data_IF_617291589619
#
_entry.id   IF_617291589619
#
_cell.length_a   1.000
_cell.length_b   1.000
_cell.length_c   1.000
_cell.angle_alpha   90.00
_cell.angle_beta   90.00
_cell.angle_gamma   90.00
#
_symmetry.space_group_name_H-M   'P 1'
#
loop_
_entity.id
_entity.type
_entity.pdbx_description
1 polymer ?
#
# COMPACT_ATOMS: atom_id res chain seq x y z
N UNK A 1 25.06 9.37 -35.44
CA UNK A 1 24.65 8.52 -34.24
C UNK A 1 23.58 7.30 -34.68
N UNK A 2 24.50 6.69 -34.00
CA UNK A 2 23.86 5.31 -34.45
C UNK A 2 22.71 4.53 -33.82
N UNK A 3 21.49 4.71 -33.91
CA UNK A 3 20.49 4.12 -33.31
C UNK A 3 20.16 2.65 -32.68
N UNK A 4 20.06 2.55 -31.57
CA UNK A 4 20.05 0.88 -31.74
C UNK A 4 18.37 1.03 -31.16
N UNK A 5 17.60 -0.38 -31.91
CA UNK A 5 16.26 -0.45 -31.28
C UNK A 5 16.58 -1.60 -30.18
N UNK A 6 15.53 -1.54 -29.18
CA UNK A 6 15.39 -2.42 -28.40
C UNK A 6 14.32 -2.80 -28.64
N UNK A 7 13.95 -4.18 -29.05
CA UNK A 7 12.54 -5.13 -29.20
C UNK A 7 12.25 -5.69 -27.73
N UNK A 8 11.18 -5.49 -27.72
CA UNK A 8 10.30 -6.29 -26.21
C UNK A 8 8.73 -6.74 -26.70
N UNK A 9 8.93 -9.10 -26.85
CA UNK A 9 8.19 -9.33 -27.54
C UNK A 9 8.34 -10.25 -28.95
N UNK A 10 9.71 -10.56 -28.35
CA UNK A 10 10.30 -11.73 -29.29
C UNK A 10 10.94 -11.85 -30.46
N UNK A 11 9.70 -10.54 -31.60
CA UNK A 11 10.69 -10.34 -33.21
C UNK A 11 11.43 -9.20 -33.17
N UNK A 12 12.09 -9.04 -33.96
CA UNK A 12 12.67 -7.60 -34.20
C UNK A 12 12.05 -6.63 -34.60
N UNK A 13 11.84 -5.84 -33.75
CA UNK A 13 10.76 -4.82 -33.95
C UNK A 13 11.51 -3.20 -34.51
N UNK A 14 10.91 -2.95 -35.47
CA UNK A 14 11.20 -1.80 -36.26
C UNK A 14 10.10 -0.54 -35.79
N UNK A 15 10.37 0.89 -36.80
CA UNK A 15 9.20 1.77 -36.60
C UNK A 15 7.73 1.53 -37.10
N UNK A 16 7.95 0.36 -38.38
CA UNK A 16 6.43 0.12 -39.06
C UNK A 16 5.97 -0.89 -38.65
N UNK A 17 6.83 -2.07 -37.41
CA UNK A 17 6.27 -3.21 -36.87
C UNK A 17 5.91 -3.05 -35.23
N UNK A 18 6.68 -1.71 -34.70
CA UNK A 18 6.53 -1.79 -33.56
C UNK A 18 6.30 -0.71 -33.20
N UNK A 19 4.89 -0.53 -31.47
CA UNK A 19 4.94 0.43 -30.89
C UNK A 19 6.14 1.22 -30.03
N UNK A 20 6.13 2.35 -30.03
CA UNK A 20 7.80 3.22 -29.18
C UNK A 20 6.48 4.08 -28.49
N UNK A 21 6.35 3.98 -27.13
CA UNK A 21 6.26 4.86 -26.35
C UNK A 21 7.13 6.17 -25.87
N UNK A 22 6.80 7.26 -25.77
CA UNK A 22 7.78 8.52 -25.62
C UNK A 22 8.28 7.87 -23.82
N UNK A 23 7.64 7.55 -22.77
CA UNK A 23 7.78 7.18 -21.47
C UNK A 23 9.16 6.62 -21.57
N UNK A 24 9.34 5.84 -22.45
CA UNK A 24 10.51 4.72 -22.75
C UNK A 24 11.85 5.50 -23.89
N UNK A 25 11.94 6.49 -24.00
CA UNK A 25 12.70 6.97 -24.41
C UNK A 25 13.74 7.39 -23.40
N UNK A 26 14.97 7.09 -23.13
CA UNK A 26 15.72 7.49 -22.24
C UNK A 26 16.71 8.91 -21.77
N UNK A 27 15.80 9.55 -23.05
CA UNK A 27 16.31 11.34 -23.05
C UNK A 27 15.67 12.13 -23.39
N UNK A 28 15.07 13.01 -22.63
CA UNK A 28 14.16 14.15 -23.23
C UNK A 28 15.48 15.51 -22.51
N UNK A 29 16.59 15.06 -22.44
CA UNK A 29 17.68 15.90 -22.03
C UNK A 29 19.26 15.59 -22.08
N UNK A 30 19.55 15.29 -23.27
CA UNK A 30 20.78 15.92 -24.16
C UNK A 30 21.59 16.89 -23.13
N UNK A 31 22.00 17.16 -22.20
CA UNK A 31 22.35 18.05 -21.21
C UNK A 31 23.75 18.01 -21.40
N UNK A 32 24.67 19.45 -21.81
CA UNK A 32 26.06 19.49 -21.89
C UNK A 32 26.86 18.69 -21.39
N UNK A 33 27.17 17.39 -21.57
CA UNK A 33 28.39 16.58 -20.99
C UNK A 33 29.61 17.16 -21.41
N UNK A 34 30.47 17.15 -20.05
CA UNK A 34 32.24 17.52 -21.04
C UNK A 34 32.36 16.66 -21.25
N UNK A 35 32.26 15.03 -20.96
CA UNK A 35 32.63 13.77 -21.36
C UNK A 35 31.97 13.31 -22.77
N UNK A 36 32.15 14.25 -24.02
CA UNK A 36 31.67 13.49 -25.41
C UNK A 36 32.87 12.08 -25.48
N UNK A 37 32.29 11.05 -24.57
CA UNK A 37 32.61 9.66 -24.81
C UNK A 37 31.64 9.13 -25.90
N UNK A 38 31.97 8.44 -27.11
CA UNK A 38 31.31 7.85 -28.38
C UNK A 38 30.29 6.76 -27.96
N UNK A 39 30.18 6.56 -26.51
CA UNK A 39 29.51 5.51 -25.39
C UNK A 39 28.31 6.22 -25.13
N UNK A 40 28.74 7.60 -24.74
CA UNK A 40 27.05 8.78 -24.07
C UNK A 40 26.53 8.87 -25.20
N UNK A 41 26.30 8.51 -26.40
CA UNK A 41 25.59 9.59 -27.55
C UNK A 41 24.60 8.42 -28.07
N UNK A 42 24.12 7.47 -27.65
CA UNK A 42 23.50 6.18 -28.73
C UNK A 42 22.11 6.21 -27.97
N UNK A 43 21.73 6.58 -28.43
CA UNK A 43 19.91 7.08 -28.53
C UNK A 43 19.67 5.10 -28.70
N UNK A 44 18.87 5.05 -27.85
CA UNK A 44 18.14 3.53 -27.33
C UNK A 44 16.79 4.08 -27.59
N UNK A 45 16.29 3.52 -28.51
CA UNK A 45 14.60 3.76 -29.09
C UNK A 45 14.25 1.88 -28.94
N UNK A 46 13.04 2.34 -27.79
CA UNK A 46 12.47 1.18 -27.56
C UNK A 46 11.15 0.84 -28.31
N UNK A 47 11.22 -0.30 -28.91
CA UNK A 47 9.69 -0.96 -29.31
C UNK A 47 9.18 -1.92 -28.88
N UNK A 48 7.74 -2.01 -28.81
CA UNK A 48 7.15 -3.23 -27.96
C UNK A 48 6.20 -4.06 -29.17
N UNK A 49 5.96 -5.09 -29.30
CA UNK A 49 4.69 -5.49 -30.06
C UNK A 49 3.22 -5.34 -29.32
N UNK A 50 2.68 -5.41 -30.62
CA UNK A 50 0.90 -4.75 -29.77
C UNK A 50 0.51 -5.75 -28.55
N UNK A 51 1.45 -7.51 -28.49
CA UNK A 51 0.56 -8.26 -27.22
C UNK A 51 1.45 -7.41 -26.42
N UNK A 52 2.09 -7.21 -26.36
CA UNK A 52 3.27 -6.96 -25.08
C UNK A 52 2.81 -5.36 -24.73
N UNK A 53 2.33 -4.35 -25.45
CA UNK A 53 1.63 -3.38 -24.95
C UNK A 53 0.76 -3.56 -24.68
N UNK A 54 -0.18 -4.45 -24.99
CA UNK A 54 -1.60 -4.65 -23.94
C UNK A 54 -1.36 -5.39 -22.97
N UNK A 55 -0.51 -6.63 -22.96
CA UNK A 55 -0.01 -7.14 -21.99
C UNK A 55 0.18 -5.80 -20.27
N UNK A 56 1.11 -5.08 -20.98
CA UNK A 56 1.81 -3.69 -20.03
C UNK A 56 0.54 -3.07 -19.53
N UNK A 57 -0.65 -2.51 -20.73
CA UNK A 57 -1.81 -1.68 -20.50
C UNK A 57 -2.54 -2.82 -19.33
N UNK A 58 -3.34 -3.88 -19.61
CA UNK A 58 -3.62 -4.73 -19.00
C UNK A 58 -2.91 -5.20 -17.23
N UNK A 59 -1.82 -4.64 -17.36
CA UNK A 59 -1.16 -4.56 -15.96
C UNK A 59 -1.11 -3.25 -15.72
N UNK A 60 -0.97 -2.47 -16.14
CA UNK A 60 -1.29 -0.94 -15.62
C UNK A 60 -2.40 -0.49 -15.07
N UNK A 61 -4.03 -0.89 -15.65
CA UNK A 61 -4.85 -1.56 -15.59
C UNK A 61 -5.51 -2.49 -13.80
N UNK A 62 -4.57 -3.31 -14.01
CA UNK A 62 -5.02 -4.03 -12.94
C UNK A 62 -4.32 -3.96 -11.74
N UNK A 63 -3.55 -2.56 -11.44
CA UNK A 63 -2.85 -2.32 -10.08
C UNK A 63 -3.52 -0.95 -10.21
N UNK A 64 -4.09 -0.35 -11.13
CA UNK A 64 -5.15 0.82 -10.11
C UNK A 64 -5.98 0.79 -8.94
N UNK A 65 -5.63 1.34 -7.66
CA UNK A 65 -6.12 0.86 -6.88
C UNK A 65 -7.82 1.73 -6.49
N UNK A 66 -7.07 3.64 -6.22
CA UNK A 66 -8.23 4.32 -6.44
C UNK A 66 -7.60 5.86 -6.77
N UNK A 67 -8.34 7.01 -7.33
CA UNK A 67 -8.21 8.07 -7.55
C UNK A 67 -8.56 9.04 -6.05
N UNK A 68 -8.27 9.61 -5.40
CA UNK A 68 -7.92 10.59 -4.68
C UNK A 68 -7.83 12.33 -5.23
N UNK A 69 -8.85 12.98 -4.71
CA UNK A 69 -9.08 13.83 -4.78
C UNK A 69 -8.35 15.17 -3.72
N UNK A 70 -7.29 15.62 -3.76
CA UNK A 70 -7.02 16.62 -2.23
C UNK A 70 -6.57 17.86 -2.85
N UNK A 71 -5.26 18.71 -2.97
CA UNK A 71 -4.91 19.54 -3.91
C UNK A 71 -5.42 19.39 -5.44
N UNK A 72 -4.58 18.13 -5.64
CA UNK A 72 -4.58 17.85 -7.28
C UNK A 72 -5.27 16.13 -7.27
N UNK A 73 -5.05 15.98 -8.63
CA UNK A 73 -5.42 14.61 -8.71
C UNK A 73 -4.41 13.48 -8.17
N UNK A 74 -4.54 12.62 -6.87
CA UNK A 74 -3.28 11.50 -6.96
C UNK A 74 -4.05 10.39 -7.67
N UNK A 75 -3.32 9.29 -7.98
CA UNK A 75 -3.41 7.98 -8.52
C UNK A 75 -2.81 7.06 -7.76
N UNK A 76 -3.43 5.95 -7.28
CA UNK A 76 -2.52 5.11 -6.45
C UNK A 76 -2.65 3.68 -7.41
N UNK A 77 -1.81 3.15 -7.47
CA UNK A 77 -1.78 2.11 -7.80
C UNK A 77 -0.48 1.02 -7.33
N UNK A 78 -1.04 -0.23 -7.50
CA UNK A 78 -0.37 -1.92 -6.65
C UNK A 78 0.12 -2.38 -7.27
N UNK A 79 1.51 -2.93 -7.24
CA UNK A 79 2.49 -3.81 -8.01
C UNK A 79 3.44 -4.26 -7.18
N UNK A 80 3.46 -5.57 -7.65
CA UNK A 80 4.32 -6.58 -7.26
C UNK A 80 5.96 -5.93 -6.71
N UNK A 81 6.77 -5.86 -5.57
CA UNK A 81 8.20 -5.62 -5.73
C UNK A 81 8.93 -6.61 -6.71
N UNK A 82 10.23 -5.86 -7.36
CA UNK A 82 10.72 -6.72 -7.98
C UNK A 82 11.03 -8.26 -7.85
N UNK A 83 11.26 -8.09 -6.35
CA UNK A 83 12.07 -9.51 -5.98
C UNK A 83 11.08 -10.39 -6.40
N UNK A 84 9.57 -10.15 -6.08
CA UNK A 84 8.63 -11.14 -5.62
C UNK A 84 8.16 -11.09 -7.10
N UNK A 85 8.51 -10.40 -8.19
CA UNK A 85 8.56 -10.74 -9.58
C UNK A 85 9.09 -11.92 -9.95
N UNK A 86 10.81 -11.67 -9.42
CA UNK A 86 11.70 -12.63 -9.58
C UNK A 86 11.48 -13.79 -9.22
N UNK A 87 10.85 -14.00 -7.64
CA UNK A 87 10.43 -15.61 -7.54
C UNK A 87 9.23 -15.77 -7.44
N UNK A 88 8.02 -15.49 -8.08
CA UNK A 88 7.31 -15.76 -9.12
C UNK A 88 7.19 -16.46 -10.27
N UNK A 89 8.25 -15.95 -11.25
CA UNK A 89 9.05 -16.71 -12.20
C UNK A 89 9.77 -17.68 -11.64
N UNK A 90 10.81 -17.50 -10.91
CA UNK A 90 11.59 -18.64 -10.84
C UNK A 90 10.53 -19.77 -9.50
N UNK A 91 9.43 -19.61 -9.09
CA UNK A 91 9.18 -20.76 -8.17
C UNK A 91 7.65 -21.42 -9.03
N UNK A 92 7.28 -22.56 -8.25
CA UNK A 92 6.68 -23.18 -9.11
C UNK A 92 4.62 -22.63 -8.12
N UNK A 93 5.20 -21.21 -7.59
CA UNK A 93 3.42 -20.90 -7.16
C UNK A 93 2.57 -20.43 -7.73
N UNK A 94 1.29 -20.95 -7.61
CA UNK A 94 0.43 -20.54 -8.47
C UNK A 94 -0.08 -19.10 -8.78
N UNK A 95 0.40 -18.61 -9.37
CA UNK A 95 0.33 -17.16 -10.16
C UNK A 95 -1.26 -16.70 -10.18
N UNK A 96 -2.58 -17.50 -9.96
CA UNK A 96 -3.53 -17.13 -10.43
C UNK A 96 -3.75 -16.95 -8.88
N UNK A 97 -3.63 -17.99 -7.90
CA UNK A 97 -3.97 -17.39 -6.37
C UNK A 97 -3.14 -16.00 -5.90
N UNK A 98 -1.70 -16.03 -6.15
CA UNK A 98 -1.54 -14.46 -5.62
C UNK A 98 -1.89 -13.42 -6.63
N UNK A 99 -2.28 -13.45 -8.07
CA UNK A 99 -3.24 -12.67 -8.11
C UNK A 99 -4.59 -11.94 -7.37
N UNK A 100 -5.47 -13.05 -7.35
CA UNK A 100 -5.81 -12.33 -6.39
C UNK A 100 -5.74 -12.46 -5.14
N UNK A 101 -4.78 -12.28 -4.28
CA UNK A 101 -4.41 -12.18 -3.06
C UNK A 101 -4.53 -10.49 -3.42
N UNK A 102 -3.67 -10.37 -4.66
CA UNK A 102 -2.71 -9.17 -5.32
C UNK A 102 -4.72 -7.92 -5.08
N UNK A 103 -5.84 -8.47 -5.77
CA UNK A 103 -6.78 -7.92 -5.78
C UNK A 103 -7.45 -7.51 -4.39
N UNK A 104 -6.94 -8.66 -3.76
CA UNK A 104 -7.94 -8.41 -2.24
C UNK A 104 -7.19 -7.49 -1.67
N UNK A 105 -5.45 -7.51 -1.21
CA UNK A 105 -5.00 -6.46 -1.23
C UNK A 105 -5.66 -5.05 -1.73
N UNK A 106 -5.55 -4.84 -2.83
CA UNK A 106 -6.14 -3.40 -3.48
C UNK A 106 -7.24 -3.35 -3.11
N UNK A 107 -8.28 -4.13 -2.88
CA UNK A 107 -9.93 -4.14 -2.67
C UNK A 107 -9.80 -3.20 -0.82
N UNK A 108 -9.14 -3.61 -0.34
CA UNK A 108 -8.83 -3.54 1.47
C UNK A 108 -8.03 -1.96 1.13
N UNK A 109 -6.66 -1.69 0.25
CA UNK A 109 -6.18 -0.76 0.16
C UNK A 109 -7.47 0.90 -0.08
N UNK A 110 -8.10 0.47 -0.97
CA UNK A 110 -8.82 1.51 -1.39
C UNK A 110 -10.03 2.09 -0.53
N UNK A 111 -10.29 1.09 0.45
CA UNK A 111 -10.58 1.38 1.69
C UNK A 111 -10.34 2.23 2.39
N UNK A 112 -9.08 2.66 2.55
CA UNK A 112 -8.68 3.09 3.99
C UNK A 112 -8.10 4.47 2.81
N UNK A 113 -7.27 4.17 1.84
CA UNK A 113 -7.27 5.41 1.41
C UNK A 113 -8.13 6.49 0.43
N UNK A 114 -9.87 5.91 0.83
CA UNK A 114 -10.45 7.19 0.29
C UNK A 114 -10.85 7.51 1.58
N UNK A 115 -10.51 7.35 2.70
CA UNK A 115 -10.91 7.68 4.13
C UNK A 115 -10.00 9.44 4.46
N UNK A 116 -9.06 9.54 4.03
CA UNK A 116 -7.60 10.69 4.42
C UNK A 116 -7.16 10.49 5.47
N UNK A 117 -7.30 9.38 6.25
CA UNK A 117 -6.26 9.40 7.61
C UNK A 117 -5.00 10.14 7.62
N UNK A 118 -4.64 10.30 8.57
CA UNK A 118 -3.25 11.30 9.20
C UNK A 118 -2.42 9.86 8.87
N UNK A 119 -2.48 9.19 9.33
CA UNK A 119 -1.64 7.90 9.74
C UNK A 119 -1.72 6.82 8.49
N UNK A 120 -2.32 7.55 7.28
CA UNK A 120 -3.42 6.48 6.61
C UNK A 120 -2.18 5.19 5.88
N UNK A 121 -1.12 5.24 6.06
CA UNK A 121 -0.15 4.19 5.80
C UNK A 121 0.16 3.24 6.84
N UNK A 122 0.22 3.80 8.01
CA UNK A 122 0.61 2.42 9.09
C UNK A 122 -0.85 1.60 9.15
N UNK A 123 -1.86 2.54 8.87
CA UNK A 123 -3.28 1.85 8.83
C UNK A 123 -3.50 1.25 7.95
N UNK A 124 -3.17 1.31 6.68
CA UNK A 124 -3.17 0.70 5.53
C UNK A 124 -2.60 -0.65 5.53
N UNK A 125 -0.96 -0.24 6.26
CA UNK A 125 -0.03 -1.65 6.64
C UNK A 125 -1.02 -2.87 7.53
N UNK A 126 -1.50 -2.16 8.98
CA UNK A 126 -1.85 -2.95 9.47
C UNK A 126 -3.52 -3.55 9.02
N UNK A 127 -4.40 -2.79 8.06
CA UNK A 127 -5.24 -2.98 7.98
C UNK A 127 -5.26 -4.32 7.03
N UNK A 128 -4.26 -3.86 5.78
CA UNK A 128 -3.99 -5.06 4.48
C UNK A 128 -3.52 -6.50 5.30
N UNK A 129 -2.23 -6.40 6.47
CA UNK A 129 -1.63 -7.93 6.94
C UNK A 129 -3.00 -8.25 7.99
N UNK A 130 -3.94 -7.78 9.04
CA UNK A 130 -5.01 -8.46 9.18
C UNK A 130 -5.53 -9.16 8.35
N UNK A 131 -6.28 -8.16 7.57
CA UNK A 131 -7.30 -8.97 6.39
C UNK A 131 -6.84 -9.75 5.51
N UNK A 132 -6.03 -10.34 5.49
CA UNK A 132 -5.19 -10.89 4.79
C UNK A 132 -5.32 -12.45 5.14
N UNK A 133 -5.02 -12.68 6.77
CA UNK A 133 -4.47 -13.55 7.28
C UNK A 133 -5.33 -14.79 6.98
N UNK A 134 -6.41 -15.23 6.74
CA UNK A 134 -7.17 -16.19 6.45
C UNK A 134 -6.52 -16.32 4.80
N UNK A 135 -6.60 -15.50 3.86
CA UNK A 135 -6.14 -15.75 2.55
C UNK A 135 -5.08 -16.41 2.61
N UNK A 136 -3.63 -16.02 3.40
CA UNK A 136 -2.45 -16.65 3.10
C UNK A 136 -2.41 -17.82 3.80
N UNK A 137 -3.35 -18.41 4.60
CA UNK A 137 -3.45 -19.68 5.16
C UNK A 137 -4.47 -20.46 3.88
N UNK A 138 -5.09 -19.88 3.57
CA UNK A 138 -5.87 -20.79 2.70
C UNK A 138 -4.80 -21.26 1.55
N UNK A 139 -4.52 -20.24 0.91
CA UNK A 139 -3.13 -20.22 -0.47
C UNK A 139 -2.02 -21.05 0.02
N UNK A 140 -1.70 -20.79 0.89
CA UNK A 140 -0.47 -21.44 2.07
C UNK A 140 0.72 -20.71 1.34
N UNK A 141 0.72 -19.14 1.32
CA UNK A 141 1.95 -18.42 0.91
C UNK A 141 2.43 -18.02 2.59
N UNK A 142 3.71 -17.91 2.15
CA UNK A 142 4.49 -17.42 3.55
C UNK A 142 4.16 -15.68 4.07
N UNK A 143 4.91 -15.25 2.74
CA UNK A 143 5.04 -13.74 2.34
C UNK A 143 4.63 -13.40 1.05
N UNK A 144 3.72 -11.95 1.32
CA UNK A 144 3.44 -11.73 -0.21
C UNK A 144 4.40 -9.94 -0.26
N UNK A 145 4.88 -9.58 -1.16
CA UNK A 145 5.88 -7.97 -1.37
C UNK A 145 5.18 -7.53 -2.54
N UNK A 146 4.73 -6.03 -2.15
CA UNK A 146 3.84 -5.12 -3.17
C UNK A 146 4.07 -3.59 -3.02
N UNK A 147 4.28 -3.17 -3.47
CA UNK A 147 4.61 -1.84 -3.58
C UNK A 147 3.22 -0.75 -4.21
N UNK A 148 2.72 0.65 -3.06
CA UNK A 148 1.88 0.85 -3.48
C UNK A 148 2.91 2.62 -4.07
N UNK A 149 2.17 2.75 -5.14
CA UNK A 149 3.02 3.78 -5.78
C UNK A 149 2.07 4.96 -6.29
N UNK A 150 1.97 6.13 -5.64
CA UNK A 150 1.34 7.58 -5.32
C UNK A 150 1.73 8.26 -6.33
N UNK A 151 0.83 8.71 -7.71
CA UNK A 151 1.20 9.63 -8.86
C UNK A 151 0.52 10.60 -8.67
N UNK A 152 1.05 12.01 -8.41
CA UNK A 152 -0.17 13.41 -8.74
C UNK A 152 -0.04 13.96 -9.98
N UNK A 153 -1.30 14.16 -10.38
CA UNK A 153 -1.09 15.07 -11.71
C UNK A 153 -1.06 16.84 -11.20
N UNK A 154 0.23 17.31 -12.03
CA UNK A 154 0.83 18.21 -11.60
C UNK A 154 0.64 19.22 -13.03
N UNK A 155 -0.31 20.03 -13.29
CA UNK A 155 -0.46 21.14 -14.41
C UNK A 155 -0.48 20.23 -15.54
N UNK A 156 0.48 19.93 -16.52
CA UNK A 156 0.41 18.85 -17.77
C UNK A 156 1.44 17.82 -17.42
N UNK A 157 1.59 17.56 -16.33
CA UNK A 157 2.48 16.31 -16.24
C UNK A 157 2.01 15.09 -14.55
N UNK A 158 2.53 14.27 -14.71
CA UNK A 158 2.39 12.99 -13.88
C UNK A 158 3.61 13.14 -13.05
N UNK A 159 3.98 12.84 -11.84
CA UNK A 159 5.06 12.75 -11.22
C UNK A 159 4.68 11.86 -10.01
N UNK A 160 5.54 10.41 -9.88
CA UNK A 160 5.66 9.44 -9.28
C UNK A 160 6.04 10.23 -7.88
N UNK A 161 4.96 10.44 -6.38
CA UNK A 161 5.33 11.21 -4.95
C UNK A 161 6.04 10.43 -4.12
N UNK A 162 5.31 8.96 -4.38
CA UNK A 162 5.58 7.84 -2.92
C UNK A 162 5.69 6.83 -3.39
N UNK A 163 6.21 6.03 -3.11
CA UNK A 163 6.56 4.60 -3.50
C UNK A 163 6.30 3.72 -1.81
N UNK A 164 5.60 3.08 -1.76
CA UNK A 164 5.07 2.41 -0.25
C UNK A 164 5.53 0.89 -0.71
N UNK A 165 6.55 0.46 0.30
CA UNK A 165 6.85 -0.67 0.30
C UNK A 165 5.48 -1.40 1.20
N UNK A 166 4.76 -2.71 0.76
CA UNK A 166 3.76 -3.25 1.65
C UNK A 166 4.43 -4.81 1.57
N UNK A 167 4.83 -5.24 2.74
CA UNK A 167 5.22 -6.39 3.17
C UNK A 167 4.46 -7.11 4.06
N UNK A 168 3.38 -8.74 3.52
CA UNK A 168 2.50 -9.38 3.85
C UNK A 168 2.95 -10.25 4.78
N UNK A 169 3.17 -10.85 5.38
CA UNK A 169 3.60 -11.86 6.22
C UNK A 169 2.48 -13.36 6.98
N UNK A 170 2.57 -14.63 6.77
CA UNK A 170 1.47 -15.03 7.26
C UNK A 170 1.62 -15.68 8.88
N UNK A 171 1.07 -15.12 9.64
CA UNK A 171 0.69 -15.02 10.87
C UNK A 171 0.06 -16.07 11.15
N UNK A 172 0.38 -16.89 12.96
CA UNK A 172 -0.67 -17.54 13.35
C UNK A 172 -1.90 -17.26 14.17
N UNK A 173 -2.12 -15.83 14.22
CA UNK A 173 -2.76 -15.60 15.62
C UNK A 173 -3.86 -14.49 14.56
N UNK A 174 -5.03 -14.85 15.89
CA UNK A 174 -6.14 -13.84 15.57
C UNK A 174 -6.45 -12.47 14.66
N UNK A 175 -6.91 -13.03 13.48
CA UNK A 175 -7.17 -11.93 12.02
C UNK A 175 -8.21 -10.73 13.13
N UNK A 176 -9.75 -11.73 13.63
CA UNK A 176 -10.65 -11.16 13.91
C UNK A 176 -10.87 -9.83 14.91
N UNK A 177 -9.94 -9.88 15.95
CA UNK A 177 -9.84 -9.36 16.84
C UNK A 177 -9.16 -8.18 16.54
N UNK A 178 -8.76 -8.16 15.81
CA UNK A 178 -7.26 -7.21 15.15
C UNK A 178 -8.08 -6.43 14.28
N UNK A 179 -8.71 -7.44 13.55
CA UNK A 179 -9.80 -6.36 12.23
C UNK A 179 -10.81 -5.22 12.87
N UNK A 180 -11.81 -5.96 14.22
CA UNK A 180 -12.34 -4.97 14.91
C UNK A 180 -12.06 -3.84 15.52
N UNK A 181 -10.47 -3.63 15.65
CA UNK A 181 -9.92 -2.71 16.13
C UNK A 181 -9.76 -1.58 15.20
N UNK A 182 -9.13 -2.25 14.00
CA UNK A 182 -8.90 -0.87 12.85
C UNK A 182 -9.82 -1.44 11.81
N UNK A 183 -11.10 -1.55 12.01
CA UNK A 183 -12.04 -1.50 10.77
C UNK A 183 -11.89 -0.07 10.52
N UNK A 184 -11.91 0.67 9.46
CA UNK A 184 -11.77 1.86 8.24
C UNK A 184 -13.63 1.85 8.67
N UNK A 185 -14.53 1.08 8.85
CA UNK A 185 -15.68 2.38 9.34
C UNK A 185 -16.18 1.78 10.94
N UNK A 186 -15.14 1.07 11.73
CA UNK A 186 -14.98 1.05 12.88
C UNK A 186 -14.75 2.72 13.89
N UNK A 187 -15.43 1.97 14.96
CA UNK A 187 -15.85 3.59 15.99
C UNK A 187 -13.58 4.28 16.00
N UNK A 188 -12.58 3.60 16.22
CA UNK A 188 -11.44 4.37 16.73
C UNK A 188 -11.14 5.03 15.27
N UNK A 189 -11.23 4.33 14.06
CA UNK A 189 -10.89 5.05 12.76
C UNK A 189 -11.30 6.46 12.23
N UNK A 190 -13.09 6.66 12.47
CA UNK A 190 -14.04 7.64 12.54
C UNK A 190 -13.69 8.51 13.58
N UNK A 191 -13.42 8.34 14.87
CA UNK A 191 -12.63 9.32 15.52
C UNK A 191 -11.34 9.65 15.36
N UNK A 192 -10.41 9.03 14.76
CA UNK A 192 -8.90 9.49 14.31
C UNK A 192 -9.21 10.08 12.84
N UNK A 193 -10.28 10.26 12.28
CA UNK A 193 -10.41 11.38 10.82
C UNK A 193 -10.27 12.77 11.58
N UNK A 194 -11.27 12.54 12.64
CA UNK A 194 -11.20 13.83 12.54
C UNK A 194 -10.16 14.65 13.81
N UNK A 195 -9.38 15.66 13.24
CA UNK A 195 -8.41 16.22 13.99
C UNK A 195 -8.37 17.12 15.26
N UNK A 196 -9.68 17.90 15.22
CA UNK A 196 -10.44 18.56 16.39
C UNK A 196 -10.99 17.67 17.48
N UNK A 197 -10.77 16.25 17.69
CA UNK A 197 -11.10 15.47 18.96
C UNK A 197 -10.35 15.51 19.55
N UNK A 198 -10.26 15.72 20.85
CA UNK A 198 -9.84 16.03 21.92
C UNK A 198 -8.31 14.93 22.83
N UNK A 199 -8.78 13.35 22.34
CA UNK A 199 -7.90 12.55 22.47
C UNK A 199 -7.09 12.32 20.84
N UNK A 200 -7.17 13.15 20.37
CA UNK A 200 -6.86 13.05 18.52
C UNK A 200 -4.91 12.09 18.52
N UNK A 201 -4.50 12.62 19.54
CA UNK A 201 -2.87 12.53 19.46
C UNK A 201 -3.12 11.20 19.96
N UNK A 202 -3.78 10.93 21.28
CA UNK A 202 -3.62 9.49 22.01
C UNK A 202 -3.79 8.76 20.84
N UNK A 203 -5.03 8.38 19.75
CA UNK A 203 -5.49 7.85 18.87
C UNK A 203 -4.40 7.37 17.93
N UNK A 204 -3.66 8.81 17.30
CA UNK A 204 -2.62 8.17 16.89
C UNK A 204 -1.15 7.65 17.17
N UNK A 205 -1.25 7.85 18.61
CA UNK A 205 -0.04 7.15 19.33
C UNK A 205 -0.37 5.76 19.54
N UNK A 206 -2.01 4.90 19.95
CA UNK A 206 -2.61 4.22 20.27
C UNK A 206 -2.34 3.40 19.00
N UNK A 207 -2.73 4.08 17.71
CA UNK A 207 -2.38 3.18 16.10
C UNK A 207 -0.56 3.00 15.87
N UNK A 208 0.10 3.91 16.35
CA UNK A 208 1.54 3.62 15.89
C UNK A 208 1.98 2.09 17.11
N UNK A 209 1.35 2.20 18.71
CA UNK A 209 1.46 0.74 19.11
C UNK A 209 1.34 -0.42 18.44
N UNK A 210 0.06 -0.41 17.84
CA UNK A 210 -0.99 -1.28 17.26
C UNK A 210 0.17 -1.74 16.16
N UNK A 211 0.81 -0.71 15.17
CA UNK A 211 1.40 -1.13 14.01
C UNK A 211 2.88 -1.57 14.30
N UNK A 212 3.50 -1.27 15.82
CA UNK A 212 4.90 -1.82 16.15
C UNK A 212 4.25 -3.09 16.40
N UNK A 213 3.32 -3.24 17.36
CA UNK A 213 3.07 -4.76 18.08
C UNK A 213 2.82 -5.66 16.67
N UNK A 214 2.00 -5.53 15.46
CA UNK A 214 1.42 -6.64 14.51
C UNK A 214 2.78 -5.94 13.45
N UNK A 215 3.32 -5.13 12.73
CA UNK A 215 3.91 -5.39 11.95
C UNK A 215 5.60 -5.49 12.11
N UNK A 216 5.35 -4.58 12.93
CA UNK A 216 7.29 -4.94 13.85
C UNK A 216 7.27 -6.16 15.01
N UNK A 217 6.25 -6.81 15.54
CA UNK A 217 6.45 -7.91 16.31
C UNK A 217 7.11 -7.89 17.90
N UNK A 218 6.73 -6.11 18.05
CA UNK A 218 7.36 -5.34 19.16
C UNK A 218 6.29 -5.53 20.51
N UNK A 219 6.28 -6.40 21.31
CA UNK A 219 5.36 -6.59 22.47
C UNK A 219 5.02 -5.25 23.34
N UNK A 220 5.82 -4.20 23.08
CA UNK A 220 6.08 -3.01 23.92
C UNK A 220 4.90 -2.31 23.07
N UNK A 221 4.76 -2.19 21.75
CA UNK A 221 3.66 -1.96 21.11
C UNK A 221 1.61 -2.15 21.71
N UNK A 222 1.99 -3.15 22.21
CA UNK A 222 0.45 -3.51 22.58
C UNK A 222 0.16 -2.81 23.77
N UNK A 223 1.59 -2.87 24.62
CA UNK A 223 0.87 -1.68 26.14
C UNK A 223 0.99 -0.38 25.72
N UNK A 224 1.75 0.06 24.75
CA UNK A 224 1.44 1.56 24.53
C UNK A 224 -0.06 1.65 23.41
N UNK A 225 -0.67 0.95 23.02
CA UNK A 225 -1.81 1.04 22.37
C UNK A 225 -2.95 1.08 23.61
N UNK A 226 -2.88 -0.19 24.37
CA UNK A 226 -3.81 -0.35 25.57
C UNK A 226 -3.97 1.20 26.70
N UNK A 227 -2.24 1.46 26.80
CA UNK A 227 -1.98 2.95 27.44
C UNK A 227 -3.03 3.86 26.91
N UNK A 228 -2.61 4.25 25.69
CA UNK A 228 -3.15 5.65 24.87
C UNK A 228 -4.98 5.24 24.62
N UNK A 229 -5.28 4.35 24.65
CA UNK A 229 -6.52 4.25 24.41
C UNK A 229 -7.62 4.42 25.80
N UNK A 230 -6.50 3.84 26.99
CA UNK A 230 -7.09 4.55 28.44
C UNK A 230 -6.97 5.88 28.42
N UNK A 231 -6.22 6.44 28.13
CA UNK A 231 -6.28 8.41 28.02
C UNK A 231 -7.10 9.00 27.28
N UNK A 232 -7.28 8.22 26.14
CA UNK A 232 -8.04 8.05 25.01
C UNK A 232 -9.61 8.37 25.89
N UNK A 233 -9.53 7.33 26.24
CA UNK A 233 -11.20 7.35 27.13
C UNK A 233 -10.84 8.24 28.35
N UNK A 234 -10.67 8.75 29.36
CA UNK A 234 -10.11 9.27 30.43
C UNK A 234 -10.39 11.08 29.95
N UNK A 235 -9.87 11.48 28.78
CA UNK A 235 -10.02 12.86 27.84
C UNK A 235 -11.38 12.76 27.80
N UNK A 236 -12.13 11.69 27.00
CA UNK A 236 -13.66 11.89 26.82
C UNK A 236 -14.74 11.96 27.88
N UNK A 237 -14.16 10.86 28.88
CA UNK A 237 -15.10 10.81 30.11
C UNK A 237 -15.21 12.09 30.84
N UNK A 238 -14.30 12.81 30.80
CA UNK A 238 -14.55 14.01 31.92
C UNK A 238 -15.39 15.34 31.06
N UNK A 239 -16.06 14.78 29.82
CA UNK A 239 -16.73 15.38 29.01
C UNK A 239 -18.42 15.22 29.22
N UNK A 240 -19.28 15.69 30.11
CA UNK A 240 -20.53 15.02 30.09
C UNK A 240 -21.57 14.72 28.64
N UNK A 241 -21.17 15.62 27.40
CA UNK A 241 -21.80 15.83 26.15
C UNK A 241 -20.82 14.35 25.39
N UNK A 242 -19.82 14.01 25.70
CA UNK A 242 -18.83 13.14 25.57
C UNK A 242 -18.93 11.26 25.88
N UNK A 243 -20.30 10.87 26.99
CA UNK A 243 -20.83 9.51 27.29
C UNK A 243 -20.87 8.55 26.50
N UNK A 244 -21.50 8.77 25.80
CA UNK A 244 -21.98 7.32 24.23
C UNK A 244 -20.46 7.53 23.90
N UNK A 245 -19.21 7.93 23.99
CA UNK A 245 -17.89 7.93 23.46
C UNK A 245 -17.00 7.35 24.59
N UNK A 246 -17.35 7.73 25.71
CA UNK A 246 -16.65 6.75 26.74
C UNK A 246 -17.08 5.74 26.62
N UNK A 247 -18.35 5.25 26.57
CA UNK A 247 -18.88 4.31 26.65
C UNK A 247 -18.58 3.28 25.63
N UNK A 248 -18.42 3.70 24.46
CA UNK A 248 -17.60 3.15 23.23
C UNK A 248 -15.90 2.44 23.37
N UNK A 249 -15.51 3.14 24.10
CA UNK A 249 -13.89 3.25 24.07
C UNK A 249 -13.93 2.36 25.74
N UNK A 250 -14.83 1.90 26.17
CA UNK A 250 -14.90 1.16 27.66
C UNK A 250 -14.94 -0.14 26.72
N UNK A 251 -16.39 -0.41 26.42
CA UNK A 251 -16.35 -1.53 25.47
C UNK A 251 -15.69 -2.33 25.01
N UNK A 252 -14.14 -1.43 24.04
CA UNK A 252 -13.11 -1.83 23.13
C UNK A 252 -11.78 -2.09 24.44
N UNK A 253 -11.73 -1.36 25.35
CA UNK A 253 -11.40 -1.56 26.52
C UNK A 253 -10.76 -2.97 27.15
N UNK A 254 -12.73 -3.43 27.44
CA UNK A 254 -12.91 -4.40 28.29
C UNK A 254 -13.85 -5.92 27.46
N UNK A 255 -13.62 -5.54 26.14
CA UNK A 255 -14.28 -7.12 25.09
C UNK A 255 -13.24 -7.21 24.35
N UNK A 256 -12.89 -6.53 23.70
CA UNK A 256 -11.83 -6.39 22.50
C UNK A 256 -10.98 -6.50 22.36
N UNK A 257 -9.90 -5.82 23.29
CA UNK A 257 -8.62 -5.48 23.29
C UNK A 257 -8.37 -6.83 24.38
N UNK A 258 -8.91 -7.49 25.67
CA UNK A 258 -9.08 -8.59 26.24
C UNK A 258 -8.23 -9.73 25.73
N UNK A 259 -9.42 -10.15 23.89
CA UNK A 259 -8.93 -10.98 23.29
C UNK A 259 -7.28 -11.28 22.67
N UNK A 260 -6.85 -9.94 22.51
CA UNK A 260 -5.12 -10.19 22.18
C UNK A 260 -4.44 -10.63 23.10
N UNK A 261 -4.91 -10.27 24.28
CA UNK A 261 -4.10 -11.06 25.61
C UNK A 261 -4.31 -12.54 26.10
N UNK A 262 -5.49 -12.95 25.64
CA UNK A 262 -5.82 -14.54 25.97
C UNK A 262 -5.02 -15.43 24.63
N UNK A 263 -3.97 -14.32 23.55
CA UNK A 263 -3.46 -15.09 22.70
C UNK A 263 -2.10 -15.70 22.98
N UNK A 264 -1.86 -17.39 22.75
CA UNK A 264 -0.76 -17.57 23.49
C UNK A 264 0.51 -17.55 22.80
#
# INVERSE_FOLDING_TARGET
>A
MERKNVSIGGQKLNKNTGISLQLFKVERYTGITSTELTYSTKQLTTYLSPETLLIGLLGIYSSYVQTVREKNFNYYFLLFDPREIADILNSNKNVENIMNMKNVVRDELAKVIGKHFSEELMIAEILVNVALQDEMVKNNLEKLSLMLVRIAHEGKTYKIYQIIPLTIVKRKFASKVLYDIINPDGFLLSRLSKRDNVEYNNLIMAINGLYRYVILNDQQGLFTMIRELHNAYHKVKSDEKSQKVAGQYRYLLTHVVPGLLNVP
#
